data_IF_467315785394
#
_entry.id   IF_467315785394
#
_cell.length_a   1.000
_cell.length_b   1.000
_cell.length_c   1.000
_cell.angle_alpha   90.00
_cell.angle_beta   90.00
_cell.angle_gamma   90.00
#
_symmetry.space_group_name_H-M   'P 1'
#
loop_
_entity.id
_entity.type
_entity.pdbx_description
1 polymer ?
#
# COMPACT_ATOMS: atom_id res chain seq x y z
N UNK A 1 8.25 -11.51 51.88
CA UNK A 1 8.23 -10.64 51.14
C UNK A 1 7.59 -11.03 49.68
N UNK A 2 6.24 -10.32 49.42
CA UNK A 2 5.41 -10.15 48.42
C UNK A 2 6.17 -10.16 46.80
N UNK A 3 6.95 -10.05 45.79
CA UNK A 3 7.11 -9.58 45.14
C UNK A 3 5.89 -9.06 43.74
N UNK A 4 5.19 -8.16 44.02
CA UNK A 4 4.44 -7.32 43.54
C UNK A 4 4.85 -6.95 41.93
N UNK A 5 4.65 -8.30 41.13
CA UNK A 5 4.65 -8.69 39.67
C UNK A 5 3.86 -6.94 39.12
N UNK A 6 4.76 -6.32 38.47
CA UNK A 6 4.23 -5.42 37.71
C UNK A 6 3.93 -5.54 36.27
N UNK A 7 2.75 -5.77 35.86
CA UNK A 7 1.95 -6.29 34.50
C UNK A 7 2.29 -4.82 33.88
N UNK A 8 3.26 -4.93 33.13
CA UNK A 8 3.32 -3.76 32.13
C UNK A 8 2.12 -3.88 30.62
N UNK A 9 0.69 -3.74 30.95
CA UNK A 9 0.31 -3.53 30.05
C UNK A 9 0.35 -2.78 28.59
N UNK A 10 0.80 -3.70 27.71
CA UNK A 10 1.51 -3.36 26.27
C UNK A 10 0.15 -2.73 25.55
N UNK A 11 0.31 -1.39 25.47
CA UNK A 11 -0.88 -0.88 24.77
C UNK A 11 -0.92 -1.59 23.20
N UNK A 12 -2.02 -1.99 22.85
CA UNK A 12 -2.17 -2.73 21.72
C UNK A 12 -2.56 -1.99 20.36
N UNK A 13 -1.81 -2.03 19.59
CA UNK A 13 -2.00 -0.80 18.17
C UNK A 13 -3.87 -1.19 18.04
N UNK A 14 -4.54 -0.27 17.61
CA UNK A 14 -5.59 -0.33 16.91
C UNK A 14 -6.22 0.50 15.66
N UNK A 15 -6.66 -0.37 14.89
CA UNK A 15 -7.07 0.01 13.53
C UNK A 15 -8.83 0.51 14.00
N UNK A 16 -9.47 1.68 13.49
CA UNK A 16 -10.38 2.01 14.05
C UNK A 16 -11.45 2.79 12.35
N UNK A 17 -12.38 2.59 12.49
CA UNK A 17 -13.18 2.49 11.48
C UNK A 17 -12.46 1.91 9.83
N UNK A 18 -13.10 2.66 9.00
CA UNK A 18 -12.84 2.28 7.36
C UNK A 18 -11.47 2.81 6.92
N UNK A 19 -10.53 2.05 5.56
CA UNK A 19 -9.62 2.83 4.99
C UNK A 19 -9.61 4.05 4.76
N UNK A 20 -11.09 4.68 4.61
CA UNK A 20 -10.68 6.13 4.04
C UNK A 20 -11.82 6.92 5.16
N UNK A 21 -12.03 6.86 5.72
CA UNK A 21 -12.66 7.48 6.91
C UNK A 21 -11.96 6.58 8.73
N UNK A 22 -11.38 6.27 8.89
CA UNK A 22 -10.69 6.10 10.12
C UNK A 22 -9.32 6.93 10.81
N UNK A 23 -8.85 6.14 11.95
CA UNK A 23 -7.71 6.82 12.55
C UNK A 23 -6.71 4.91 12.94
N UNK A 24 -5.52 5.47 13.76
CA UNK A 24 -4.54 4.63 14.21
C UNK A 24 -4.69 5.21 15.50
N UNK A 25 -4.60 3.96 16.85
CA UNK A 25 -4.19 4.33 17.98
C UNK A 25 -3.00 2.90 17.99
N UNK A 26 -1.85 3.68 18.90
CA UNK A 26 -0.53 2.67 19.08
C UNK A 26 0.06 2.26 17.92
N UNK A 27 0.36 3.05 16.95
CA UNK A 27 0.99 3.07 15.69
C UNK A 27 2.34 2.55 15.95
N UNK A 28 3.01 1.74 14.79
CA UNK A 28 4.53 1.82 14.61
C UNK A 28 4.88 2.51 13.38
N UNK A 29 6.06 2.78 13.87
CA UNK A 29 6.83 3.51 13.13
C UNK A 29 7.72 2.37 12.29
N UNK A 30 7.68 2.52 10.71
CA UNK A 30 8.80 1.63 9.59
C UNK A 30 9.76 2.54 10.45
N UNK A 31 10.93 1.62 10.71
CA UNK A 31 12.33 2.36 10.72
C UNK A 31 12.88 2.50 9.05
N UNK A 32 13.51 3.49 8.92
CA UNK A 32 13.22 4.53 7.44
C UNK A 32 14.36 3.37 7.13
N UNK A 33 15.06 2.43 7.16
CA UNK A 33 15.86 1.53 6.17
C UNK A 33 15.74 0.25 6.89
N UNK A 34 16.05 -0.90 6.33
CA UNK A 34 16.05 -2.29 6.75
C UNK A 34 16.42 -3.18 5.78
N UNK A 35 16.73 -4.38 6.01
CA UNK A 35 16.87 -5.59 4.84
C UNK A 35 16.12 -5.65 3.84
N UNK A 36 16.31 -5.47 2.42
CA UNK A 36 15.78 -5.08 1.41
C UNK A 36 14.79 -3.84 1.44
N UNK A 37 15.01 -2.82 1.83
CA UNK A 37 13.66 -1.57 1.84
C UNK A 37 14.30 -0.32 2.30
N UNK A 38 13.91 0.80 1.71
CA UNK A 38 14.48 1.57 2.06
C UNK A 38 13.11 2.71 2.00
N UNK A 39 12.68 3.33 2.95
CA UNK A 39 11.71 4.55 3.28
C UNK A 39 11.74 5.86 2.45
N UNK A 40 11.09 6.33 1.64
CA UNK A 40 11.54 7.28 1.07
C UNK A 40 9.84 8.27 1.20
N UNK A 41 10.49 9.87 0.99
CA UNK A 41 9.39 10.98 1.25
C UNK A 41 9.28 10.74 2.59
N UNK A 42 10.39 10.89 3.46
CA UNK A 42 10.41 11.22 5.21
C UNK A 42 9.80 12.24 5.84
N UNK A 43 10.01 13.30 4.91
CA UNK A 43 9.23 14.49 5.18
C UNK A 43 8.29 14.49 5.61
N UNK A 44 7.04 13.52 4.58
CA UNK A 44 5.93 13.88 4.95
C UNK A 44 5.15 12.86 6.73
N UNK A 45 6.25 12.35 7.31
CA UNK A 45 6.20 11.70 8.26
C UNK A 45 4.76 10.78 8.32
N UNK A 46 4.92 9.92 6.89
CA UNK A 46 4.02 8.68 6.68
C UNK A 46 4.59 7.58 6.61
N UNK A 47 5.18 7.21 7.35
CA UNK A 47 5.91 5.88 7.71
C UNK A 47 5.63 5.21 8.78
N UNK A 48 4.24 5.66 9.48
CA UNK A 48 3.81 4.99 10.39
C UNK A 48 2.28 3.43 10.23
N UNK A 49 2.58 2.70 10.45
CA UNK A 49 1.35 2.04 10.87
C UNK A 49 1.04 0.77 11.81
N UNK A 50 0.04 -0.10 11.74
CA UNK A 50 -0.41 -1.15 12.22
C UNK A 50 0.94 -2.36 12.15
N UNK A 51 1.12 -2.83 13.37
CA UNK A 51 2.32 -3.60 13.94
C UNK A 51 2.18 -4.87 12.39
N UNK A 52 1.06 -5.46 12.14
CA UNK A 52 0.53 -6.35 11.40
C UNK A 52 1.08 -5.73 9.58
N UNK A 53 1.15 -4.65 9.79
CA UNK A 53 1.60 -3.84 8.17
C UNK A 53 3.57 -3.63 8.25
N UNK A 54 3.76 -3.39 9.38
CA UNK A 54 4.88 -3.59 9.77
C UNK A 54 5.88 -4.57 9.29
N UNK A 55 5.15 -5.77 9.97
CA UNK A 55 5.83 -7.29 9.89
C UNK A 55 5.57 -7.61 8.18
N UNK A 56 4.48 -7.11 7.97
CA UNK A 56 4.25 -7.64 6.23
C UNK A 56 5.27 -6.85 5.59
N UNK A 57 5.39 -5.51 5.42
CA UNK A 57 6.33 -5.14 4.91
C UNK A 57 8.01 -5.41 4.53
N UNK A 58 8.37 -6.01 6.17
CA UNK A 58 9.21 -6.31 6.55
C UNK A 58 9.64 -7.88 5.86
N UNK A 59 8.52 -8.58 6.09
CA UNK A 59 8.66 -10.09 5.60
C UNK A 59 8.63 -9.65 4.07
N UNK A 60 8.11 -8.97 3.23
CA UNK A 60 7.95 -8.64 1.93
C UNK A 60 9.18 -8.21 1.42
N UNK A 61 9.75 -7.32 2.02
CA UNK A 61 11.38 -6.57 1.59
C UNK A 61 12.60 -7.66 1.54
N UNK A 62 12.40 -8.99 2.83
CA UNK A 62 12.84 -9.92 2.55
C UNK A 62 13.09 -10.75 2.09
N UNK A 63 11.61 -11.01 1.43
CA UNK A 63 11.35 -12.42 0.30
C UNK A 63 11.89 -11.83 -1.08
N UNK A 64 11.97 -10.43 -1.27
CA UNK A 64 11.99 -9.78 -2.54
C UNK A 64 13.67 -9.80 -2.76
N UNK A 65 14.24 -9.69 -1.43
CA UNK A 65 15.70 -9.30 -1.60
C UNK A 65 16.26 -11.61 -1.68
N UNK A 66 15.76 -12.16 -1.04
CA UNK A 66 15.55 -13.75 -1.44
C UNK A 66 15.99 -13.75 -2.44
N UNK A 67 14.93 -13.45 -3.40
CA UNK A 67 14.67 -13.77 -4.92
C UNK A 67 15.57 -12.37 -5.63
N UNK A 68 16.11 -12.40 -4.96
CA UNK A 68 17.44 -11.15 -6.07
C UNK A 68 17.19 -9.81 -6.35
N UNK A 69 15.95 -9.60 -6.07
CA UNK A 69 15.76 -8.18 -6.26
C UNK A 69 16.18 -6.93 -5.38
N UNK A 70 16.13 -6.21 -6.48
CA UNK A 70 17.00 -4.52 -5.40
C UNK A 70 16.38 -4.18 -3.90
N UNK A 71 16.70 -3.01 -3.55
CA UNK A 71 15.83 -2.87 -2.11
C UNK A 71 14.60 -1.95 -2.53
N UNK A 72 13.01 -2.26 -2.10
CA UNK A 72 12.36 -1.69 -2.06
C UNK A 72 12.08 -0.21 -1.65
N UNK A 73 11.61 0.61 -2.10
CA UNK A 73 11.36 1.74 -1.85
C UNK A 73 9.50 2.15 -1.34
N UNK A 74 9.50 2.43 -0.03
CA UNK A 74 8.34 1.91 0.42
C UNK A 74 8.06 3.77 0.89
N UNK A 75 6.83 4.03 0.71
CA UNK A 75 6.38 5.68 0.64
C UNK A 75 5.22 5.43 1.08
N UNK A 76 4.60 6.62 1.80
CA UNK A 76 3.07 6.95 2.35
C UNK A 76 2.48 5.44 3.06
N UNK A 77 2.89 5.41 4.17
CA UNK A 77 1.93 4.69 5.20
C UNK A 77 0.38 5.23 5.70
N UNK A 78 0.50 5.53 7.12
CA UNK A 78 -0.40 6.48 7.80
C UNK A 78 0.77 7.07 8.25
N UNK A 79 0.13 8.53 9.07
CA UNK A 79 0.51 9.72 9.85
C UNK A 79 0.78 8.33 11.55
N UNK A 80 1.13 8.87 12.62
CA UNK A 80 1.34 8.56 13.73
C UNK A 80 0.40 8.26 14.59
N UNK A 81 -0.68 9.07 14.20
CA UNK A 81 -2.17 8.68 14.62
C UNK A 81 -3.57 8.68 13.51
N UNK A 82 -2.97 8.04 12.58
CA UNK A 82 -3.56 7.65 11.25
C UNK A 82 -4.41 8.61 11.31
N UNK A 83 -5.61 8.59 10.50
CA UNK A 83 -6.86 10.47 9.93
C UNK A 83 -6.18 10.21 8.68
N UNK A 84 -6.77 11.17 7.91
CA UNK A 84 -6.47 11.91 6.91
C UNK A 84 -5.67 12.40 6.53
N UNK A 85 -5.02 12.50 5.32
CA UNK A 85 -3.95 13.48 5.16
C UNK A 85 -4.56 14.58 4.41
N UNK A 86 -3.21 15.67 4.59
CA UNK A 86 -4.03 17.07 3.94
C UNK A 86 -3.77 16.81 2.17
N UNK A 87 -2.94 16.45 1.83
CA UNK A 87 -2.85 15.82 0.56
C UNK A 87 -2.50 14.33 -0.05
N UNK A 88 -3.04 14.21 -1.04
CA UNK A 88 -3.17 12.72 -2.13
C UNK A 88 -3.94 11.69 -1.64
N UNK A 89 -3.60 10.76 -1.15
CA UNK A 89 -4.42 9.53 -1.20
C UNK A 89 -5.34 9.90 -0.08
N UNK A 90 -6.75 8.86 -0.02
CA UNK A 90 -8.13 9.23 0.90
C UNK A 90 -7.72 8.24 1.69
N UNK A 91 -7.01 7.08 1.38
CA UNK A 91 -7.05 6.34 2.48
C UNK A 91 -5.33 6.24 2.78
N UNK A 92 -4.79 5.20 3.76
CA UNK A 92 -3.84 4.77 4.88
C UNK A 92 -4.49 5.53 5.90
N UNK A 93 -5.71 5.96 6.53
CA UNK A 93 -6.20 6.59 7.40
C UNK A 93 -5.87 5.08 8.37
N UNK A 94 -5.92 4.34 8.35
CA UNK A 94 -6.02 3.05 9.40
C UNK A 94 -4.94 2.33 9.34
N UNK A 95 -3.89 2.57 9.14
CA UNK A 95 -2.33 2.27 9.31
C UNK A 95 -2.00 0.79 8.32
N UNK A 96 -3.37 0.33 7.87
CA UNK A 96 -3.37 -0.99 7.01
C UNK A 96 -3.21 -1.03 5.22
N UNK A 97 -2.52 0.57 4.86
CA UNK A 97 -2.49 1.09 3.55
C UNK A 97 -0.50 1.08 3.75
N UNK A 98 -0.41 0.94 2.79
CA UNK A 98 1.14 1.28 2.22
C UNK A 98 1.05 1.53 0.66
N UNK A 99 2.42 2.16 0.61
CA UNK A 99 2.19 2.67 -1.35
C UNK A 99 3.91 1.62 -1.47
N UNK A 100 3.73 1.06 -2.29
CA UNK A 100 5.27 0.56 -2.76
C UNK A 100 5.31 1.00 -4.39
N UNK A 101 6.84 1.55 -4.61
CA UNK A 101 7.48 1.64 -6.02
C UNK A 101 7.78 0.62 -6.54
N UNK A 102 6.93 0.69 -7.76
CA UNK A 102 7.79 -0.29 -9.16
C UNK A 102 9.64 0.04 -9.03
N UNK A 103 9.53 1.41 -8.81
CA UNK A 103 11.23 1.09 -9.04
C UNK A 103 11.89 0.84 -7.34
N UNK A 104 13.31 -0.01 -7.95
CA UNK A 104 13.72 -0.48 -6.74
C UNK A 104 15.14 0.04 -6.51
N UNK A 105 15.74 -0.09 -5.49
CA UNK A 105 17.09 0.52 -5.00
C UNK A 105 18.33 -0.40 -5.44
N UNK A 106 19.43 -0.02 -6.24
CA UNK A 106 20.84 -1.13 -6.42
C UNK A 106 21.77 -0.65 -5.62
N UNK A 107 21.66 0.38 -4.77
CA UNK A 107 22.26 0.79 -3.58
C UNK A 107 21.70 1.72 -2.56
N UNK A 108 22.37 2.04 -1.49
CA UNK A 108 22.02 2.92 -0.50
C UNK A 108 21.52 4.22 -1.29
N UNK A 109 20.46 4.94 -0.86
CA UNK A 109 20.49 6.26 -1.10
C UNK A 109 20.71 7.34 -0.27
N UNK A 110 21.04 8.51 -0.78
CA UNK A 110 21.17 9.78 0.03
C UNK A 110 19.68 10.14 0.92
N UNK A 111 20.20 10.61 1.83
CA UNK A 111 19.42 11.56 2.42
C UNK A 111 18.26 12.44 1.50
N UNK A 112 18.98 13.57 0.67
CA UNK A 112 18.45 14.27 -0.49
C UNK A 112 17.32 13.09 -1.45
N UNK A 113 17.71 12.05 -1.97
CA UNK A 113 17.16 11.14 -2.99
C UNK A 113 15.93 10.45 -1.89
N UNK A 114 16.38 10.14 -0.71
CA UNK A 114 14.98 9.67 0.30
C UNK A 114 14.16 10.88 0.33
N UNK A 115 14.30 12.17 0.73
CA UNK A 115 12.95 13.48 0.56
C UNK A 115 12.77 13.36 -0.67
N UNK A 116 13.71 13.40 -2.20
CA UNK A 116 12.78 13.80 -3.31
C UNK A 116 13.35 12.61 -4.05
N UNK A 117 12.81 11.84 -4.56
CA UNK A 117 13.06 10.69 -4.77
C UNK A 117 12.40 11.05 -6.33
N UNK A 118 12.89 10.47 -7.53
CA UNK A 118 13.00 11.05 -8.91
C UNK A 118 11.74 10.05 -8.97
N UNK A 119 10.75 10.25 -9.57
CA UNK A 119 9.37 8.93 -9.63
C UNK A 119 9.73 8.74 -11.34
N UNK A 120 9.26 7.28 -11.37
CA UNK A 120 10.11 6.16 -12.50
C UNK A 120 8.48 5.75 -12.46
N UNK A 121 7.76 6.64 -13.69
CA UNK A 121 6.49 5.78 -13.81
C UNK A 121 6.55 4.48 -15.13
N UNK A 122 5.43 4.14 -14.74
CA UNK A 122 5.35 2.67 -15.93
C UNK A 122 4.53 2.75 -16.92
N UNK A 123 3.71 3.86 -16.82
CA UNK A 123 2.69 4.40 -17.47
C UNK A 123 2.92 5.84 -18.09
N UNK A 124 2.56 6.05 -19.34
CA UNK A 124 2.89 7.14 -20.00
C UNK A 124 1.50 8.27 -20.17
N UNK A 125 0.95 9.14 -18.82
CA UNK A 125 -0.52 9.25 -18.37
C UNK A 125 -0.82 10.11 -19.68
N UNK A 126 -0.09 10.57 -20.41
CA UNK A 126 -1.23 10.59 -21.92
C UNK A 126 -1.81 10.34 -22.70
N UNK A 127 -0.69 9.27 -23.12
CA UNK A 127 -1.24 8.04 -24.21
C UNK A 127 -2.27 7.20 -23.14
N UNK A 128 -1.94 6.71 -21.72
CA UNK A 128 -2.63 5.73 -21.29
C UNK A 128 -1.56 4.06 -21.65
N UNK A 129 -0.37 4.27 -22.20
CA UNK A 129 0.09 2.97 -22.62
C UNK A 129 1.09 2.82 -21.41
N UNK A 130 1.72 1.66 -21.45
CA UNK A 130 2.84 1.04 -20.61
C UNK A 130 4.38 1.79 -21.38
N UNK A 131 5.54 2.25 -20.96
CA UNK A 131 6.60 2.48 -21.50
C UNK A 131 7.30 1.41 -21.49
N UNK A 132 8.46 1.07 -22.81
CA UNK A 132 9.16 0.20 -22.89
C UNK A 132 9.89 -0.04 -22.12
N UNK A 133 10.26 -1.06 -21.75
CA UNK A 133 10.94 -1.43 -20.60
C UNK A 133 10.73 -1.24 -19.28
N UNK A 134 9.49 -0.93 -18.89
CA UNK A 134 9.18 -0.32 -17.37
C UNK A 134 8.64 -1.19 -16.59
N UNK A 135 8.01 -2.40 -17.72
CA UNK A 135 7.56 -3.26 -16.67
C UNK A 135 8.01 -4.64 -16.93
N UNK A 136 8.75 -5.35 -16.31
CA UNK A 136 9.35 -6.62 -16.27
C UNK A 136 9.27 -8.06 -15.88
N UNK A 137 9.85 -8.68 -15.58
CA UNK A 137 10.03 -9.99 -14.30
C UNK A 137 10.33 -9.88 -12.87
N UNK A 138 10.83 -8.76 -13.15
CA UNK A 138 11.26 -7.65 -11.53
C UNK A 138 9.63 -7.07 -11.02
N UNK A 139 8.91 -6.27 -11.58
CA UNK A 139 8.11 -5.98 -11.16
C UNK A 139 7.05 -7.12 -10.88
N UNK A 140 6.88 -7.93 -12.06
CA UNK A 140 5.75 -9.07 -11.87
C UNK A 140 6.19 -9.98 -10.83
N UNK A 141 7.53 -10.40 -10.39
CA UNK A 141 7.60 -10.67 -9.29
C UNK A 141 7.42 -10.25 -7.84
N UNK A 142 7.99 -8.91 -7.83
CA UNK A 142 7.36 -7.99 -6.70
C UNK A 142 5.85 -7.73 -6.51
N UNK A 143 5.02 -8.16 -7.46
CA UNK A 143 3.28 -7.73 -7.32
C UNK A 143 3.17 -9.31 -6.63
N UNK A 144 3.55 -10.73 -7.52
CA UNK A 144 3.16 -11.68 -6.97
C UNK A 144 3.53 -11.97 -5.67
N UNK A 145 4.94 -11.70 -4.88
CA UNK A 145 4.81 -12.02 -3.64
C UNK A 145 4.08 -11.07 -3.01
N UNK A 146 3.87 -9.83 -3.24
CA UNK A 146 3.04 -8.91 -2.53
C UNK A 146 2.03 -9.03 -2.21
N UNK A 147 0.95 -9.61 -3.45
CA UNK A 147 -0.15 -10.29 -3.45
C UNK A 147 -0.38 -11.52 -2.87
N UNK A 148 0.30 -12.64 -2.88
CA UNK A 148 0.84 -14.35 -2.34
C UNK A 148 0.26 -14.23 -1.07
N UNK A 149 0.51 -12.78 0.11
CA UNK A 149 0.28 -12.79 1.55
C UNK A 149 -1.56 -12.87 1.62
N UNK A 150 -1.22 -14.27 2.98
CA UNK A 150 -2.97 -13.77 3.16
C UNK A 150 -3.77 -12.89 4.28
N UNK A 151 -2.51 -11.82 4.64
CA UNK A 151 -3.16 -11.13 5.28
C UNK A 151 -3.55 -9.77 4.31
N UNK A 152 -3.32 -9.76 2.72
CA UNK A 152 -3.72 -8.61 1.75
C UNK A 152 -4.83 -9.31 1.57
N UNK A 153 -5.38 -7.89 1.54
CA UNK A 153 -6.86 -8.00 1.12
C UNK A 153 -7.40 -7.63 -0.53
N UNK A 154 -6.10 -6.58 -0.88
CA UNK A 154 -6.22 -6.31 -2.23
C UNK A 154 -5.31 -5.39 -2.32
N UNK A 155 -4.83 -5.21 -3.69
CA UNK A 155 -3.82 -4.39 -4.11
C UNK A 155 -3.93 -3.53 -5.34
N UNK A 156 -4.56 -2.06 -4.95
CA UNK A 156 -4.59 -1.42 -6.08
C UNK A 156 -3.12 -1.19 -7.35
N UNK A 157 -4.02 -1.38 -8.59
CA UNK A 157 -2.46 -1.07 -9.36
C UNK A 157 -3.40 0.14 -10.25
N UNK A 158 -2.46 0.33 -11.22
CA UNK A 158 -3.16 1.22 -12.92
C UNK A 158 -3.90 -0.34 -13.99
N UNK A 159 -4.63 0.12 -14.44
CA UNK A 159 -5.58 -0.79 -15.35
C UNK A 159 -4.57 -1.98 -16.60
N UNK A 160 -3.75 -0.53 -17.09
CA UNK A 160 -2.56 -0.56 -17.90
C UNK A 160 -1.65 -1.78 -17.43
N UNK A 161 -0.68 -1.91 -15.99
CA UNK A 161 -0.07 -2.79 -15.03
C UNK A 161 -1.32 -4.03 -15.17
N UNK A 162 -2.03 -3.93 -14.58
CA UNK A 162 -3.45 -5.65 -14.57
C UNK A 162 -3.48 -6.08 -15.95
N UNK A 163 -3.53 -5.45 -17.09
CA UNK A 163 -3.75 -5.55 -18.29
C UNK A 163 -2.29 -6.68 -18.88
N UNK A 164 -0.94 -5.88 -18.30
CA UNK A 164 0.31 -6.71 -18.33
C UNK A 164 0.47 -8.13 -17.67
N UNK A 165 -0.29 -7.80 -16.02
CA UNK A 165 -0.13 -8.93 -14.85
C UNK A 165 -0.80 -9.80 -15.90
N UNK A 166 -2.28 -9.86 -16.70
CA UNK A 166 -3.41 -10.49 -16.84
C UNK A 166 -2.84 -11.56 -18.12
N UNK A 167 -2.07 -11.08 -19.39
CA UNK A 167 -0.96 -11.54 -20.08
C UNK A 167 -0.06 -12.77 -19.74
N UNK A 168 0.81 -12.08 -18.62
CA UNK A 168 1.52 -13.09 -18.17
C UNK A 168 1.51 -14.15 -17.42
N UNK A 169 0.39 -13.95 -16.22
CA UNK A 169 -0.27 -14.98 -14.99
C UNK A 169 -1.25 -14.83 -14.57
N UNK A 170 -2.20 -14.72 -15.93
CA UNK A 170 -3.98 -14.80 -15.51
C UNK A 170 -4.61 -15.37 -15.03
N UNK A 171 -3.76 -16.81 -14.89
CA UNK A 171 -4.54 -17.80 -14.17
C UNK A 171 -4.43 -17.93 -12.80
N UNK A 172 -3.16 -17.30 -12.31
CA UNK A 172 -2.67 -17.62 -10.93
C UNK A 172 -3.09 -16.81 -10.00
N UNK A 173 -3.80 -17.47 -8.82
CA UNK A 173 -4.60 -17.05 -7.48
C UNK A 173 -4.21 -15.82 -6.75
N UNK A 174 -3.21 -15.15 -6.94
CA UNK A 174 -3.08 -13.88 -6.31
C UNK A 174 -3.48 -12.84 -7.56
N UNK A 175 -3.61 -13.09 -8.51
CA UNK A 175 -3.93 -12.10 -9.92
C UNK A 175 -5.55 -11.37 -8.96
N UNK A 176 -6.29 -12.47 -8.81
CA UNK A 176 -7.45 -11.79 -8.05
C UNK A 176 -7.34 -10.67 -7.62
N UNK A 177 -6.43 -10.44 -6.25
CA UNK A 177 -5.96 -9.12 -5.61
C UNK A 177 -5.83 -8.11 -6.46
N UNK A 178 -5.13 -8.00 -7.13
CA UNK A 178 -5.06 -7.17 -7.97
C UNK A 178 -6.22 -6.49 -8.61
N UNK A 179 -6.32 -5.31 -7.95
CA UNK A 179 -7.98 -4.55 -8.58
C UNK A 179 -7.13 -3.05 -9.78
N UNK A 180 -7.95 -2.90 -10.34
CA UNK A 180 -7.74 -1.58 -11.38
C UNK A 180 -8.10 -0.39 -10.55
N UNK A 181 -7.10 0.55 -10.56
CA UNK A 181 -7.82 2.04 -9.62
C UNK A 181 -6.95 2.71 -10.61
N UNK A 182 -7.38 4.14 -10.55
CA UNK A 182 -6.93 5.21 -11.79
C UNK A 182 -5.94 5.83 -10.84
N UNK A 183 -4.61 6.63 -11.60
CA UNK A 183 -3.46 6.89 -11.23
C UNK A 183 -2.42 5.63 -11.11
N UNK A 184 -1.28 5.26 -9.81
CA UNK A 184 -0.85 4.37 -9.72
C UNK A 184 0.13 3.78 -10.64
N UNK A 185 0.52 5.17 -11.36
CA UNK A 185 1.69 4.96 -12.19
C UNK A 185 2.64 4.42 -12.34
N UNK A 186 3.34 5.06 -10.73
CA UNK A 186 4.50 4.22 -10.85
C UNK A 186 4.96 3.62 -9.53
N UNK A 187 3.59 3.09 -8.83
CA UNK A 187 3.65 2.70 -7.22
C UNK A 187 2.63 1.65 -7.31
N UNK A 188 2.47 0.56 -6.81
CA UNK A 188 1.33 0.01 -6.29
C UNK A 188 1.17 0.36 -5.19
N UNK A 189 -0.64 0.20 -4.47
CA UNK A 189 -1.20 0.53 -2.75
C UNK A 189 -1.45 -0.85 -2.48
N UNK A 190 -1.28 -1.32 -1.45
CA UNK A 190 -1.37 -2.83 -0.85
C UNK A 190 -2.22 -2.48 0.34
N UNK A 191 -3.32 -2.89 0.49
CA UNK A 191 -4.14 -3.23 1.27
C UNK A 191 -4.20 -4.66 2.45
N UNK A 192 -4.03 -4.31 3.43
CA UNK A 192 -4.50 -5.40 4.51
C UNK A 192 -5.77 -5.54 5.23
N UNK A 193 -6.11 -6.35 5.55
CA UNK A 193 -7.14 -6.90 6.46
C UNK A 193 -7.13 -6.38 7.14
N UNK A 194 -8.89 -6.16 7.92
CA UNK A 194 -8.59 -6.34 9.55
C UNK A 194 -8.12 -6.86 10.51
N UNK A 195 -6.93 -6.41 11.01
CA UNK A 195 -6.74 -7.19 12.10
C UNK A 195 -7.48 -7.75 13.46
N UNK A 196 -7.14 -8.75 13.90
CA UNK A 196 -7.50 -9.62 14.62
C UNK A 196 -8.14 -8.68 15.69
N UNK A 197 -7.47 -7.98 16.41
CA UNK A 197 -7.14 -7.44 17.79
C UNK A 197 -7.61 -5.89 17.36
N UNK A 198 -8.36 -5.47 16.69
CA UNK A 198 -8.81 -3.94 15.92
C UNK A 198 -10.34 -4.43 15.62
N UNK A 199 -11.11 -4.69 16.61
CA UNK A 199 -12.47 -4.94 16.87
C UNK A 199 -13.50 -3.72 15.83
N UNK A 200 -13.31 -3.19 16.07
CA UNK A 200 -13.34 -1.65 15.16
C UNK A 200 -13.00 -1.17 13.95
N UNK A 201 -12.28 -2.09 13.81
CA UNK A 201 -12.34 -2.10 12.09
C UNK A 201 -12.99 -2.17 10.91
N UNK A 202 -13.45 -1.73 10.63
CA UNK A 202 -14.38 -1.88 9.72
C UNK A 202 -13.70 -2.17 7.85
N UNK A 203 -14.02 -3.86 7.62
CA UNK A 203 -13.93 -4.48 6.70
C UNK A 203 -14.24 -3.94 5.06
N UNK A 204 -13.17 -3.72 4.46
CA UNK A 204 -14.13 -3.72 3.23
C UNK A 204 -14.16 -4.84 2.18
N UNK A 205 -15.88 -4.70 1.79
CA UNK A 205 -16.51 -5.71 0.62
C UNK A 205 -15.18 -6.22 0.28
N UNK A 206 -15.51 -8.34 -0.07
CA UNK A 206 -14.74 -8.79 -0.75
C UNK A 206 -14.63 -8.70 -1.78
N UNK A 207 -13.65 -8.84 -2.37
CA UNK A 207 -13.10 -8.90 -4.18
C UNK A 207 -14.06 -10.15 -4.79
N UNK A 208 -14.90 -9.48 -5.77
CA UNK A 208 -15.32 -9.91 -6.36
C UNK A 208 -14.94 -11.44 -6.90
N UNK A 209 -15.67 -12.30 -7.54
CA UNK A 209 -14.93 -13.90 -7.75
C UNK A 209 -14.05 -13.41 -9.01
N UNK A 210 -13.28 -14.77 -9.42
CA UNK A 210 -12.29 -14.56 -10.75
C UNK A 210 -11.06 -13.86 -10.09
N UNK A 211 -10.42 -13.65 -11.59
CA UNK A 211 -9.50 -13.40 -11.68
C UNK A 211 -9.20 -11.43 -11.67
N UNK A 212 -10.18 -11.35 -11.92
CA UNK A 212 -10.42 -9.96 -12.74
C UNK A 212 -9.85 -9.03 -13.88
N UNK A 213 -9.98 -10.04 -14.73
CA UNK A 213 -8.55 -9.82 -15.86
C UNK A 213 -9.76 -9.81 -17.02
N UNK A 214 -11.22 -10.31 -16.78
CA UNK A 214 -12.45 -10.13 -17.85
C UNK A 214 -12.82 -8.29 -18.30
N UNK A 215 -14.49 -8.67 -17.80
CA UNK A 215 -15.15 -7.69 -18.31
C UNK A 215 -15.18 -6.13 -17.05
N UNK A 216 -14.43 -6.50 -16.39
CA UNK A 216 -13.88 -5.37 -15.23
C UNK A 216 -12.96 -4.80 -15.67
N UNK A 217 -11.59 -5.83 -16.27
CA UNK A 217 -10.69 -4.84 -16.67
C UNK A 217 -11.18 -4.05 -17.78
N UNK A 218 -12.13 -4.57 -18.37
CA UNK A 218 -12.05 -4.07 -20.24
C UNK A 218 -12.92 -2.82 -20.27
N UNK A 219 -13.93 -2.86 -18.81
CA UNK A 219 -14.22 -1.35 -18.63
C UNK A 219 -13.52 -0.46 -17.75
N UNK A 220 -13.00 -0.93 -17.12
CA UNK A 220 -11.50 0.30 -17.09
C UNK A 220 -10.51 0.63 -18.40
N UNK A 221 -10.13 -0.15 -18.89
CA UNK A 221 -9.58 0.62 -20.04
C UNK A 221 -10.00 1.20 -21.79
N UNK A 222 -11.38 0.80 -21.28
CA UNK A 222 -12.30 1.48 -22.46
C UNK A 222 -12.22 3.01 -22.30
N UNK A 223 -12.68 3.20 -20.92
CA UNK A 223 -12.67 5.07 -20.99
C UNK A 223 -11.38 5.52 -20.03
N UNK A 224 -10.69 5.53 -20.53
CA UNK A 224 -9.15 6.18 -19.37
C UNK A 224 -9.86 6.92 -18.15
N UNK A 225 -9.66 6.22 -17.40
CA UNK A 225 -10.26 6.69 -15.61
C UNK A 225 -9.66 7.87 -15.49
N UNK A 226 -10.34 8.65 -15.17
CA UNK A 226 -10.08 10.26 -14.65
C UNK A 226 -9.76 10.39 -13.43
N UNK A 227 -8.93 10.79 -12.70
CA UNK A 227 -9.05 11.40 -11.57
C UNK A 227 -9.80 12.16 -11.01
N UNK A 228 -10.43 12.01 -9.78
CA UNK A 228 -11.63 12.58 -8.80
C UNK A 228 -10.86 14.18 -9.31
N UNK A 229 -12.43 15.00 -9.72
CA UNK A 229 -11.32 16.57 -9.64
C UNK A 229 -11.60 17.22 -7.96
N UNK A 230 -10.54 17.91 -7.97
CA UNK A 230 -9.99 18.07 -6.52
C UNK A 230 -11.10 18.49 -5.64
N UNK A 231 -12.20 19.31 -6.77
CA UNK A 231 -13.60 19.73 -5.70
C UNK A 231 -13.98 18.63 -5.12
N UNK A 232 -14.02 17.81 -5.03
CA UNK A 232 -14.75 16.26 -4.91
C UNK A 232 -13.71 15.56 -3.60
N UNK A 233 -12.51 15.53 -3.27
CA UNK A 233 -11.80 15.78 -2.36
C UNK A 233 -11.77 16.42 -0.94
N UNK A 234 -12.26 17.44 -1.61
CA UNK A 234 -12.37 18.53 -0.26
C UNK A 234 -13.53 18.07 0.54
N UNK A 235 -14.10 16.86 0.95
CA UNK A 235 -15.14 16.59 1.82
C UNK A 235 -14.13 15.75 2.52
N UNK A 236 -13.68 15.98 4.06
CA UNK A 236 -12.97 15.45 5.24
C UNK A 236 -14.41 14.41 5.54
N UNK A 237 -14.17 13.03 5.40
CA UNK A 237 -14.53 11.79 5.57
C UNK A 237 -15.15 12.51 7.37
N UNK A 238 -16.27 12.06 7.66
CA UNK A 238 -16.86 11.70 9.26
C UNK A 238 -16.33 10.71 10.00
N UNK A 239 -15.43 11.25 10.66
CA UNK A 239 -14.84 10.30 11.43
C UNK A 239 -15.51 9.41 12.48
N UNK A 240 -14.93 7.96 12.78
CA UNK A 240 -15.03 7.80 14.41
C UNK A 240 -15.47 8.29 15.56
N UNK A 241 -15.97 8.60 16.18
CA UNK A 241 -15.75 9.13 17.64
C UNK A 241 -14.93 8.61 17.98
N UNK A 242 -14.23 7.55 18.44
CA UNK A 242 -12.78 7.35 19.14
C UNK A 242 -11.34 7.92 18.31
N UNK A 243 -11.68 8.48 17.24
CA UNK A 243 -10.98 9.34 15.95
C UNK A 243 -10.86 10.91 16.38
N UNK A 244 -11.89 11.25 17.23
CA UNK A 244 -11.72 12.85 17.09
C UNK A 244 -11.49 13.12 18.47
N UNK A 245 -10.71 12.40 19.32
CA UNK A 245 -9.78 13.19 20.31
C UNK A 245 -8.68 13.68 19.78
#
# INVERSE_FOLDING_TARGET
MLTSLLLATVLQAEAIGGYTAGCLKNAMALPLEGPGYQVIRTKRLRYYGHPDLIHYLQTLANQTRMAGLPDLYIADLAMAHGGPFTTGHRSHQTGLDADIWFRMANRPISKWEQDAPKEWALIDEPSYKMLPGRFGPQQLTLLRLAASKPEVARIFVNPVIKSAVCQQAGDEPWVAKLRPWVGHFSHFHVRLRCPAGSPDCEQQAPIPPGNGCGAELASWLKDKPQLPKVSSINKMPVLPSRCRN
#
